data_IF_998564407630
#
_entry.id   IF_998564407630
#
_cell.length_a   1.000
_cell.length_b   1.000
_cell.length_c   1.000
_cell.angle_alpha   90.00
_cell.angle_beta   90.00
_cell.angle_gamma   90.00
#
_symmetry.space_group_name_H-M   'P 1'
#
loop_
_entity.id
_entity.type
_entity.pdbx_description
1 polymer ?
#
# COMPACT_ATOMS: atom_id res chain seq x y z
N UNK A 1 7.23 -22.60 -12.50
CA UNK A 1 8.16 -22.60 -11.38
C UNK A 1 6.91 -23.41 -9.98
N UNK A 2 6.38 -22.48 -9.65
CA UNK A 2 5.28 -22.99 -8.05
C UNK A 2 4.26 -24.38 -8.96
N UNK A 3 3.60 -24.22 -10.44
CA UNK A 3 2.85 -25.46 -10.85
C UNK A 3 4.23 -26.96 -10.66
N UNK A 4 5.15 -26.55 -11.05
CA UNK A 4 5.86 -27.82 -10.90
C UNK A 4 6.45 -28.14 -9.52
N UNK A 5 6.51 -27.49 -8.61
CA UNK A 5 6.99 -27.68 -7.12
C UNK A 5 5.52 -27.92 -6.37
N UNK A 6 4.08 -28.23 -7.19
CA UNK A 6 2.99 -28.76 -6.54
C UNK A 6 2.98 -30.62 -6.92
N UNK A 7 3.35 -30.73 -8.42
CA UNK A 7 3.78 -31.98 -9.00
C UNK A 7 4.57 -32.85 -8.09
N UNK A 8 5.70 -31.81 -7.88
CA UNK A 8 6.49 -33.05 -6.91
C UNK A 8 5.77 -33.54 -5.90
N UNK A 9 5.48 -32.52 -5.21
CA UNK A 9 4.66 -32.57 -3.63
C UNK A 9 3.74 -34.22 -4.09
N UNK A 10 2.94 -33.74 -4.61
CA UNK A 10 2.02 -34.80 -5.19
C UNK A 10 2.02 -36.14 -5.00
N UNK A 11 3.56 -36.41 -6.38
CA UNK A 11 3.87 -38.07 -6.36
C UNK A 11 4.60 -38.23 -4.84
N UNK A 12 5.36 -37.43 -4.25
CA UNK A 12 5.89 -37.65 -2.91
C UNK A 12 4.87 -38.55 -1.48
N UNK A 13 3.41 -38.23 -2.15
CA UNK A 13 2.13 -39.07 -1.50
C UNK A 13 2.51 -40.50 -1.32
N UNK A 14 3.19 -41.46 -2.16
CA UNK A 14 3.21 -42.53 -1.92
C UNK A 14 4.30 -43.08 -0.99
N UNK A 15 5.17 -42.68 -0.84
CA UNK A 15 6.12 -43.03 0.36
C UNK A 15 5.80 -42.33 1.63
N UNK A 16 5.72 -43.01 2.88
CA UNK A 16 6.19 -42.67 4.27
C UNK A 16 6.05 -41.39 4.74
N UNK A 17 5.59 -40.72 6.10
CA UNK A 17 5.89 -40.62 6.82
C UNK A 17 5.99 -38.57 7.21
N UNK A 18 5.07 -37.98 6.57
CA UNK A 18 4.90 -36.12 6.46
C UNK A 18 2.99 -36.22 7.17
N UNK A 19 3.28 -35.72 8.71
CA UNK A 19 1.71 -35.42 8.99
C UNK A 19 1.30 -34.61 8.54
N UNK A 20 -0.11 -35.07 8.62
CA UNK A 20 -1.36 -34.30 7.63
C UNK A 20 -1.14 -32.42 8.21
N UNK A 21 -0.06 -31.95 7.78
CA UNK A 21 -0.09 -30.03 7.45
C UNK A 21 -1.32 -29.84 6.29
N UNK A 22 -2.58 -29.21 6.63
CA UNK A 22 -3.15 -28.70 5.87
C UNK A 22 -2.64 -27.52 5.24
N UNK A 23 -2.08 -27.99 4.00
CA UNK A 23 -1.46 -26.67 2.93
C UNK A 23 -2.21 -25.70 2.96
N UNK A 24 -3.54 -25.87 3.08
CA UNK A 24 -4.61 -24.47 2.85
C UNK A 24 -4.71 -23.82 4.69
N UNK A 25 -4.22 -24.48 5.37
CA UNK A 25 -4.26 -23.44 6.66
C UNK A 25 -3.17 -23.03 6.74
N UNK A 26 -2.36 -23.65 6.38
CA UNK A 26 -1.24 -22.50 6.76
C UNK A 26 -0.73 -21.48 5.30
N UNK A 27 -1.58 -21.75 4.45
CA UNK A 27 -1.20 -20.36 3.12
C UNK A 27 -1.84 -19.74 3.49
N UNK A 28 -2.99 -19.88 4.79
CA UNK A 28 -4.61 -18.87 4.68
C UNK A 28 -3.62 -18.27 6.08
N UNK A 29 -2.95 -19.04 6.91
CA UNK A 29 -2.65 -18.34 8.15
C UNK A 29 -1.51 -17.17 7.62
N UNK A 30 -0.77 -17.98 6.41
CA UNK A 30 0.92 -16.88 5.80
C UNK A 30 0.26 -15.70 5.25
N UNK A 31 -1.25 -15.69 5.03
CA UNK A 31 -1.51 -14.54 4.09
C UNK A 31 -2.03 -13.55 5.02
N UNK A 32 -2.65 -14.33 6.33
CA UNK A 32 -3.03 -13.35 7.97
C UNK A 32 -2.24 -13.26 8.50
N UNK A 33 -1.03 -13.65 8.51
CA UNK A 33 0.31 -13.38 8.90
C UNK A 33 1.19 -12.09 8.58
N UNK A 34 1.34 -12.31 7.14
CA UNK A 34 2.06 -11.34 6.70
C UNK A 34 1.26 -9.43 6.62
N UNK A 35 1.49 -8.76 7.68
CA UNK A 35 1.65 -7.23 7.70
C UNK A 35 1.49 -6.73 6.62
N UNK A 36 0.83 -6.05 6.32
CA UNK A 36 0.26 -5.22 4.81
C UNK A 36 1.46 -3.75 5.58
N UNK A 37 2.37 -3.11 4.57
CA UNK A 37 3.17 -2.16 4.50
C UNK A 37 2.08 -0.87 4.13
N UNK A 38 2.64 0.04 4.42
CA UNK A 38 1.75 1.28 3.86
C UNK A 38 3.13 2.38 4.02
N UNK A 39 3.39 2.73 3.07
CA UNK A 39 4.18 4.21 2.73
C UNK A 39 3.22 5.27 3.07
N UNK A 40 3.71 6.31 4.01
CA UNK A 40 3.22 7.74 4.39
C UNK A 40 4.46 8.49 3.27
N UNK A 41 3.82 9.43 2.04
CA UNK A 41 4.51 10.47 1.95
C UNK A 41 3.73 12.26 2.38
N UNK A 42 4.15 12.66 3.07
CA UNK A 42 3.87 13.76 3.69
C UNK A 42 5.37 14.23 4.00
N UNK A 43 5.16 15.61 4.16
CA UNK A 43 6.47 16.55 4.40
C UNK A 43 5.71 17.59 5.86
N UNK A 44 4.71 17.59 6.34
CA UNK A 44 4.31 17.85 7.87
C UNK A 44 4.94 16.79 8.90
N UNK A 45 5.95 16.71 10.03
CA UNK A 45 6.66 16.18 10.83
C UNK A 45 4.99 15.36 11.35
N UNK A 46 4.43 15.89 12.04
CA UNK A 46 3.27 15.75 13.08
C UNK A 46 2.14 15.13 12.74
N UNK A 47 1.82 15.43 11.26
CA UNK A 47 0.82 14.62 10.88
C UNK A 47 1.46 13.29 10.65
N UNK A 48 2.70 13.52 9.93
CA UNK A 48 3.46 12.03 9.50
C UNK A 48 3.55 10.61 10.53
N UNK A 49 4.07 11.93 11.43
CA UNK A 49 3.90 10.83 12.82
C UNK A 49 2.77 10.17 13.61
N UNK A 50 1.79 10.70 13.81
CA UNK A 50 0.09 10.77 13.85
C UNK A 50 -0.11 9.76 13.30
N UNK A 51 -0.54 9.82 12.18
CA UNK A 51 -0.92 8.50 10.97
C UNK A 51 0.44 7.53 10.98
N UNK A 52 1.47 7.14 11.35
CA UNK A 52 2.38 6.12 11.62
C UNK A 52 1.67 5.41 12.80
N UNK A 53 1.89 6.43 13.98
CA UNK A 53 0.99 5.56 15.29
C UNK A 53 -0.13 4.79 15.18
N UNK A 54 -0.80 5.87 14.36
CA UNK A 54 -2.44 4.71 14.45
C UNK A 54 -2.19 3.78 13.38
N UNK A 55 -1.79 3.65 12.31
CA UNK A 55 -1.08 2.74 11.24
C UNK A 55 -0.94 1.61 12.18
N UNK A 56 0.73 1.87 13.14
CA UNK A 56 1.13 1.29 13.81
C UNK A 56 0.47 0.07 15.08
N UNK A 57 -0.65 0.64 15.33
CA UNK A 57 -1.69 0.49 16.35
C UNK A 57 -2.80 -0.64 15.67
N UNK A 58 -2.54 -0.36 14.37
CA UNK A 58 -3.88 -1.22 14.18
C UNK A 58 -3.12 -2.58 13.26
N UNK A 59 -1.40 -2.80 13.50
CA UNK A 59 -0.93 -3.61 13.27
C UNK A 59 0.14 -3.79 11.83
N UNK A 60 -0.14 -2.53 10.94
CA UNK A 60 0.34 -2.37 9.94
C UNK A 60 1.96 -2.46 10.20
N UNK A 61 2.79 -3.02 8.65
CA UNK A 61 4.03 -2.12 8.44
C UNK A 61 4.36 -0.80 8.44
N UNK A 62 4.77 0.34 8.43
CA UNK A 62 5.04 2.03 7.94
C UNK A 62 6.39 2.50 8.23
N UNK A 63 6.24 2.60 6.44
CA UNK A 63 7.59 3.48 5.84
C UNK A 63 6.83 4.82 5.27
N UNK A 64 8.37 5.70 5.68
CA UNK A 64 8.06 7.17 5.97
C UNK A 64 8.66 7.71 4.61
N UNK A 65 8.47 8.80 4.09
CA UNK A 65 8.95 9.81 3.41
C UNK A 65 8.13 11.14 3.62
N UNK A 66 9.46 12.04 3.50
CA UNK A 66 9.02 13.59 3.49
C UNK A 66 9.39 14.60 2.29
N UNK A 67 9.53 13.86 1.32
CA UNK A 67 9.12 13.92 -0.08
C UNK A 67 9.08 13.35 -0.81
N UNK A 68 8.08 13.58 -2.19
CA UNK A 68 8.06 12.40 -3.52
C UNK A 68 9.38 12.25 -4.00
N UNK A 69 10.24 12.71 -3.73
CA UNK A 69 11.57 11.92 -4.57
C UNK A 69 11.98 10.91 -3.55
N UNK A 70 12.01 10.96 -2.44
CA UNK A 70 12.47 9.60 -0.94
C UNK A 70 11.29 8.70 -1.39
N UNK A 71 9.93 9.25 -1.61
CA UNK A 71 8.67 8.48 -1.62
C UNK A 71 8.71 7.58 -2.92
N UNK A 72 9.03 8.23 -4.12
CA UNK A 72 9.58 7.57 -5.16
C UNK A 72 10.21 6.39 -5.23
N UNK A 73 11.39 6.36 -4.37
CA UNK A 73 12.63 5.61 -4.39
C UNK A 73 12.19 4.37 -3.38
N UNK A 74 11.32 4.90 -2.30
CA UNK A 74 10.56 3.77 -1.49
C UNK A 74 9.93 2.94 -2.27
N UNK A 75 8.83 3.27 -2.80
CA UNK A 75 7.67 2.91 -3.56
C UNK A 75 8.22 1.58 -4.49
N UNK A 76 9.18 2.11 -5.47
CA UNK A 76 9.99 0.92 -6.22
C UNK A 76 10.72 0.40 -5.49
N UNK A 77 11.21 0.59 -4.35
CA UNK A 77 11.77 -0.59 -4.24
C UNK A 77 11.48 -1.09 -2.93
N UNK A 78 10.50 -1.15 -2.37
CA UNK A 78 9.67 -2.01 -1.41
C UNK A 78 8.44 -2.34 -1.89
N UNK A 79 7.52 -1.54 -2.26
CA UNK A 79 6.69 -2.07 -3.39
C UNK A 79 5.65 -2.29 -2.28
N UNK A 80 5.38 -1.20 -1.39
CA UNK A 80 4.05 -1.42 -0.08
C UNK A 80 2.74 -1.49 -0.75
N UNK A 81 1.97 -2.28 0.40
CA UNK A 81 1.07 -2.54 -0.06
C UNK A 81 -0.58 -1.26 -0.21
N UNK A 82 -0.30 -0.02 0.05
CA UNK A 82 -0.77 1.32 -0.12
C UNK A 82 0.05 2.64 -0.27
N UNK A 83 0.13 3.65 -0.85
CA UNK A 83 0.61 4.72 -0.81
C UNK A 83 -0.03 5.76 0.01
N UNK A 84 0.21 6.54 0.94
CA UNK A 84 -0.85 7.52 1.26
C UNK A 84 0.03 8.47 1.00
N UNK A 85 -0.43 9.92 0.13
CA UNK A 85 0.45 10.39 -0.60
C UNK A 85 -0.30 11.98 -0.35
N UNK A 86 0.77 12.97 -0.09
CA UNK A 86 0.73 14.26 -0.16
C UNK A 86 0.73 14.85 -1.39
N UNK A 87 0.17 15.91 -1.63
CA UNK A 87 0.03 16.46 -3.11
C UNK A 87 1.57 17.67 -3.01
N UNK A 88 1.03 18.67 -2.20
CA UNK A 88 2.49 19.70 -1.77
C UNK A 88 3.43 19.67 -0.83
N UNK A 89 4.49 18.88 -1.60
CA UNK A 89 5.84 19.23 -0.82
C UNK A 89 6.70 19.28 -1.14
N UNK A 90 7.91 19.93 -0.17
CA UNK A 90 9.29 20.47 -1.12
C UNK A 90 9.97 19.55 -1.73
N UNK A 91 11.08 19.78 -2.62
CA UNK A 91 11.79 18.63 -3.87
C UNK A 91 11.01 17.60 -4.78
N UNK A 92 10.14 17.27 -4.47
CA UNK A 92 9.18 16.92 -5.30
C UNK A 92 7.73 16.90 -4.83
N UNK A 93 6.59 17.17 -5.55
CA UNK A 93 5.41 17.12 -5.51
C UNK A 93 4.77 15.63 -5.83
N UNK A 94 3.70 15.27 -4.80
CA UNK A 94 2.84 14.54 -4.96
C UNK A 94 2.71 14.04 -6.28
N UNK A 95 2.16 14.57 -6.93
CA UNK A 95 1.49 14.46 -8.86
C UNK A 95 2.94 14.47 -9.36
N UNK A 96 4.19 14.82 -9.69
CA UNK A 96 5.28 14.49 -10.03
C UNK A 96 5.75 13.27 -9.31
N UNK A 97 5.54 13.16 -8.39
CA UNK A 97 6.03 11.41 -7.80
C UNK A 97 4.95 10.31 -8.09
N UNK A 98 3.54 11.02 -8.24
CA UNK A 98 3.08 10.04 -8.75
C UNK A 98 2.83 9.45 -10.39
N UNK A 99 3.42 10.66 -11.23
CA UNK A 99 3.42 10.77 -12.61
C UNK A 99 5.22 9.49 -12.90
N UNK A 100 5.85 10.03 -11.79
CA UNK A 100 7.40 8.78 -11.59
C UNK A 100 6.91 7.44 -11.82
N UNK A 101 6.22 7.08 -11.02
CA UNK A 101 5.67 6.30 -10.30
C UNK A 101 4.87 5.74 -11.00
N UNK A 102 4.07 6.34 -11.90
CA UNK A 102 2.85 5.28 -13.46
C UNK A 102 4.11 4.67 -14.87
N UNK A 103 5.35 5.20 -14.38
CA UNK A 103 6.46 5.17 -15.62
C UNK A 103 7.01 3.41 -15.05
N UNK A 104 6.84 3.30 -14.44
CA UNK A 104 7.39 2.23 -13.88
C UNK A 104 5.84 0.93 -13.61
N UNK A 105 6.75 -0.32 -13.85
CA UNK A 105 5.61 -1.74 -14.40
C UNK A 105 4.92 -2.13 -13.10
N UNK A 106 5.52 -2.46 -12.00
CA UNK A 106 4.58 -2.15 -10.65
C UNK A 106 4.17 -1.29 -10.24
N UNK A 107 5.01 -0.20 -10.62
CA UNK A 107 4.08 1.26 -10.63
C UNK A 107 2.30 1.61 -10.87
N UNK A 108 2.08 1.16 -12.02
CA UNK A 108 1.16 1.30 -13.09
C UNK A 108 0.20 0.63 -11.93
N UNK A 109 0.37 -0.11 -11.29
CA UNK A 109 -1.09 -0.89 -10.32
C UNK A 109 -0.76 -0.51 -8.76
N UNK A 110 0.10 -0.02 -9.06
CA UNK A 110 0.40 0.29 -6.98
C UNK A 110 -0.50 1.51 -6.31
N UNK A 111 -1.27 0.65 -5.19
CA UNK A 111 -2.54 1.47 -4.51
C UNK A 111 -2.19 2.83 -4.04
N UNK A 112 -2.30 4.16 -4.53
CA UNK A 112 -2.07 5.04 -4.01
C UNK A 112 -3.52 6.06 -3.69
N UNK A 113 -3.54 6.99 -2.27
CA UNK A 113 -4.69 7.24 -1.73
C UNK A 113 -3.88 8.50 -1.52
N UNK A 114 -4.70 9.44 -2.19
CA UNK A 114 -4.12 10.69 -1.92
C UNK A 114 -5.18 11.33 -1.01
N UNK A 115 -4.11 12.44 -0.01
CA UNK A 115 -4.43 12.97 1.35
C UNK A 115 -4.36 14.39 0.94
N UNK A 116 -4.70 15.04 0.81
CA UNK A 116 -4.20 16.31 -0.05
C UNK A 116 -5.26 17.88 0.74
N UNK A 117 -5.36 18.76 0.72
CA UNK A 117 -6.31 19.62 1.03
C UNK A 117 -7.21 20.66 -0.34
N UNK A 118 -8.33 21.03 0.29
CA UNK A 118 -9.68 21.43 -0.24
C UNK A 118 -9.20 21.73 -1.85
N UNK A 119 -8.21 22.97 -1.74
CA UNK A 119 -7.65 23.58 -3.00
C UNK A 119 -6.99 22.68 -4.12
N UNK A 120 -6.33 22.14 -3.78
CA UNK A 120 -5.65 20.78 -4.51
C UNK A 120 -6.49 19.63 -5.50
N UNK A 121 -7.68 19.19 -4.18
CA UNK A 121 -8.35 18.34 -5.30
C UNK A 121 -8.99 19.00 -6.52
N UNK A 122 -9.21 20.40 -6.40
CA UNK A 122 -9.76 20.80 -7.52
C UNK A 122 -9.01 20.79 -8.84
N UNK A 123 -7.52 20.70 -8.63
CA UNK A 123 -6.36 20.75 -9.88
C UNK A 123 -6.05 19.00 -10.02
N UNK A 124 -6.81 18.36 -9.27
CA UNK A 124 -6.71 17.07 -9.67
C UNK A 124 -7.62 16.37 -10.76
N UNK A 125 -9.02 16.92 -10.82
CA UNK A 125 -9.71 16.22 -11.01
C UNK A 125 -9.71 16.87 -13.10
N UNK A 126 -8.76 18.18 -13.11
CA UNK A 126 -8.65 18.44 -14.52
C UNK A 126 -7.34 18.16 -15.46
N UNK A 127 -6.82 16.81 -14.68
CA UNK A 127 -5.30 16.45 -15.47
C UNK A 127 -4.99 15.33 -14.81
N UNK A 128 -5.79 14.09 -13.71
CA UNK A 128 -5.22 13.09 -13.52
C UNK A 128 -5.94 11.98 -13.61
N UNK A 129 -4.73 10.77 -14.04
CA UNK A 129 -4.94 9.89 -14.50
C UNK A 129 -6.23 8.78 -13.87
N UNK A 130 -6.66 7.80 -14.26
CA UNK A 130 -7.94 7.01 -14.03
C UNK A 130 -7.11 6.06 -13.39
N UNK A 131 -6.43 5.66 -13.01
CA UNK A 131 -5.75 4.78 -11.56
C UNK A 131 -5.39 5.19 -10.79
N UNK A 132 -5.86 6.43 -10.02
CA UNK A 132 -6.05 6.90 -8.48
C UNK A 132 -7.25 5.61 -7.78
N UNK A 133 -6.79 5.49 -6.67
CA UNK A 133 -7.78 4.11 -6.37
C UNK A 133 -8.72 4.87 -5.29
N UNK A 134 -8.22 6.24 -4.51
CA UNK A 134 -9.08 7.46 -3.79
C UNK A 134 -8.79 8.58 -3.97
N UNK A 135 -9.31 9.55 -3.43
CA UNK A 135 -8.93 10.52 -3.23
C UNK A 135 -9.47 11.48 -1.96
N UNK A 136 -8.75 11.94 -1.04
CA UNK A 136 -9.46 12.22 0.29
C UNK A 136 -8.89 13.48 0.80
N UNK A 137 -9.72 14.70 0.97
CA UNK A 137 -9.70 16.24 1.59
C UNK A 137 -9.13 16.08 3.31
N UNK A 138 -7.76 16.93 3.21
CA UNK A 138 -6.92 16.44 4.87
C UNK A 138 -8.22 16.65 5.73
N UNK A 139 -8.78 18.34 5.53
CA UNK A 139 -9.80 19.12 6.55
C UNK A 139 -10.73 18.17 6.62
N UNK A 140 -11.71 17.59 5.88
CA UNK A 140 -12.94 17.38 5.87
C UNK A 140 -12.77 15.22 6.92
N UNK A 141 -11.79 14.93 7.05
CA UNK A 141 -11.90 13.34 7.90
C UNK A 141 -10.70 13.22 8.82
N UNK A 142 -11.20 13.01 10.08
CA UNK A 142 -10.26 12.35 11.37
C UNK A 142 -9.37 11.26 10.76
N UNK A 143 -7.98 11.51 11.43
CA UNK A 143 -6.91 10.59 11.12
C UNK A 143 -7.58 9.11 11.50
N UNK A 144 -8.83 8.62 11.94
CA UNK A 144 -9.16 7.61 12.25
C UNK A 144 -9.83 7.08 11.21
N UNK A 145 -10.52 7.97 9.83
CA UNK A 145 -10.98 7.80 8.99
C UNK A 145 -10.52 7.38 7.52
N UNK A 146 -9.20 8.15 7.58
CA UNK A 146 -8.20 7.50 6.80
C UNK A 146 -8.13 5.85 6.85
N UNK A 147 -7.49 5.77 8.46
CA UNK A 147 -7.34 4.22 8.60
C UNK A 147 -7.97 3.31 8.54
N UNK A 148 -9.30 3.79 8.71
CA UNK A 148 -10.64 2.62 8.25
C UNK A 148 -10.92 2.22 6.79
N UNK A 149 -10.45 3.77 5.93
CA UNK A 149 -10.59 3.83 4.77
C UNK A 149 -9.24 2.00 3.84
N UNK A 150 -8.11 2.61 4.60
CA UNK A 150 -7.13 1.97 4.35
C UNK A 150 -7.40 0.32 4.58
N UNK A 151 -7.92 -0.05 6.01
CA UNK A 151 -8.37 -1.24 5.96
C UNK A 151 -9.43 -1.59 4.78
N UNK A 152 -9.92 -1.00 4.63
CA UNK A 152 -11.37 -1.47 3.52
C UNK A 152 -10.06 -1.82 2.30
N UNK A 153 -9.86 -0.76 2.22
CA UNK A 153 -9.21 -1.21 0.77
C UNK A 153 -8.19 -2.14 0.55
N UNK A 154 -7.79 -2.37 1.62
CA UNK A 154 -6.89 -4.05 1.93
C UNK A 154 -7.31 -4.89 1.99
N UNK A 155 -9.01 -5.22 2.32
CA UNK A 155 -10.11 -5.80 2.54
C UNK A 155 -10.32 -6.32 1.00
N UNK A 156 -10.58 -5.55 0.50
CA UNK A 156 -11.28 -5.27 -1.15
C UNK A 156 -9.98 -5.81 -2.07
N UNK A 157 -9.14 -5.83 -2.13
CA UNK A 157 -7.35 -6.04 -2.86
C UNK A 157 -7.29 -7.35 -2.84
N UNK A 158 -7.97 -7.88 -1.19
CA UNK A 158 -7.54 -9.25 -1.04
C UNK A 158 -8.63 -10.44 -1.73
N UNK A 159 -9.67 -9.82 -1.74
CA UNK A 159 -10.82 -10.41 -2.59
C UNK A 159 -11.06 -10.93 -3.91
N UNK A 160 -9.89 -9.74 -4.40
CA UNK A 160 -10.00 -9.91 -5.85
C UNK A 160 -8.85 -10.84 -6.51
#
# INVERSE_FOLDING_TARGET
MLEQVFALLYQSKKHSIIKKINIRQLAEKNMADKKSTILIVEDEIDLRQLMKKKLINEGFNVLEADNGEIGLQIALTQHPDIILLDIVMPIMDGLSMLKGLRQNEWGKDAMVIILSNLSEAEKIDQGMEKNVYDYLVKSDREPDDIVNLIKQKIIERAKR
#
